data_IF_818624181955
#
_entry.id   IF_818624181955
#
_cell.length_a   1.000
_cell.length_b   1.000
_cell.length_c   1.000
_cell.angle_alpha   90.00
_cell.angle_beta   90.00
_cell.angle_gamma   90.00
#
_symmetry.space_group_name_H-M   'P 1'
#
loop_
_entity.id
_entity.type
_entity.pdbx_description
1 polymer ?
#
# COMPACT_ATOMS: atom_id res chain seq x y z
N UNK A 1 0.72 -13.87 10.72
CA UNK A 1 1.15 -12.35 10.28
C UNK A 1 2.07 -11.38 11.68
N UNK A 2 2.11 -12.08 12.87
CA UNK A 2 3.29 -11.11 14.01
C UNK A 2 4.95 -11.60 13.48
N UNK A 3 5.07 -12.29 12.90
CA UNK A 3 6.99 -12.54 12.31
C UNK A 3 6.84 -11.54 11.51
N UNK A 4 5.70 -11.62 10.59
CA UNK A 4 6.37 -10.57 9.21
C UNK A 4 6.01 -9.02 9.93
N UNK A 5 5.17 -8.56 10.63
CA UNK A 5 5.54 -6.85 10.76
C UNK A 5 6.50 -6.89 11.84
N UNK A 6 7.15 -7.69 12.44
CA UNK A 6 7.99 -7.25 13.05
C UNK A 6 9.52 -7.37 12.67
N UNK A 7 9.89 -8.29 11.29
CA UNK A 7 10.48 -8.06 10.63
C UNK A 7 10.62 -7.21 9.69
N UNK A 8 9.89 -6.88 8.78
CA UNK A 8 9.14 -5.55 8.17
C UNK A 8 8.38 -4.98 8.99
N UNK A 9 8.76 -3.61 9.47
CA UNK A 9 8.61 -2.40 10.29
C UNK A 9 7.93 -1.72 9.44
N UNK A 10 8.33 -1.91 7.90
CA UNK A 10 7.68 -0.53 7.08
C UNK A 10 7.04 -2.00 5.35
N UNK A 11 6.23 -1.46 5.23
CA UNK A 11 5.75 -2.06 3.57
C UNK A 11 5.11 -1.05 3.01
N UNK A 12 5.92 -1.19 1.66
CA UNK A 12 5.31 -0.51 0.35
C UNK A 12 4.56 -1.49 -0.43
N UNK A 13 3.56 -0.96 -1.09
CA UNK A 13 3.58 -2.07 -3.00
C UNK A 13 2.96 -1.06 -3.54
N UNK A 14 2.59 -1.20 -4.73
CA UNK A 14 1.50 -0.66 -5.72
C UNK A 14 0.42 -1.44 -5.79
N UNK A 15 -1.09 -0.70 -5.57
CA UNK A 15 -2.50 -1.47 -5.78
C UNK A 15 -2.93 -0.63 -7.09
N UNK A 16 -3.30 -1.69 -7.72
CA UNK A 16 -4.10 -0.87 -9.29
C UNK A 16 -5.58 -0.77 -8.43
N UNK A 17 -5.66 1.07 -8.90
CA UNK A 17 -6.72 1.42 -8.75
C UNK A 17 -8.03 1.24 -8.66
N UNK A 18 -8.66 0.15 -10.46
CA UNK A 18 -9.77 -0.81 -10.83
C UNK A 18 -9.68 -1.66 -9.45
N UNK A 19 -8.66 -2.20 -8.83
CA UNK A 19 -8.73 -3.23 -8.46
C UNK A 19 -9.38 -2.49 -6.82
N UNK A 20 -10.38 -2.58 -6.87
CA UNK A 20 -11.47 -1.88 -5.42
C UNK A 20 -11.13 -2.24 -4.39
N UNK A 21 -11.16 -3.95 -4.49
CA UNK A 21 -11.09 -4.88 -3.44
C UNK A 21 -10.05 -4.34 -2.55
N UNK A 22 -8.72 -4.48 -3.60
CA UNK A 22 -7.70 -4.76 -2.86
C UNK A 22 -7.29 -3.16 -2.23
N UNK A 23 -7.62 -1.96 -2.99
CA UNK A 23 -7.68 -1.27 -2.35
C UNK A 23 -8.25 -0.19 -1.26
N UNK A 24 -9.61 -0.97 -0.92
CA UNK A 24 -10.55 -1.20 0.15
C UNK A 24 -9.76 -2.06 1.29
N UNK A 25 -9.21 -3.46 0.66
CA UNK A 25 -8.36 -3.84 1.72
C UNK A 25 -7.16 -3.28 2.44
N UNK A 26 -6.16 -3.01 1.59
CA UNK A 26 -4.81 -1.81 2.34
C UNK A 26 -5.79 -0.85 3.24
N UNK A 27 -6.47 0.05 2.39
CA UNK A 27 -6.96 1.22 3.25
C UNK A 27 -7.79 0.38 5.04
N UNK A 28 -8.16 -0.11 4.38
CA UNK A 28 -9.00 -1.09 6.11
C UNK A 28 -8.25 -1.38 6.80
N UNK A 29 -6.99 -1.55 6.56
CA UNK A 29 -5.65 -2.14 7.31
C UNK A 29 -4.85 -1.49 7.93
N UNK A 30 -4.85 -0.10 7.09
CA UNK A 30 -3.98 0.85 8.01
C UNK A 30 -3.00 1.05 7.30
N UNK A 31 -3.08 1.28 5.62
CA UNK A 31 -2.20 1.05 4.75
C UNK A 31 -2.94 2.71 3.88
N UNK A 32 -1.73 3.51 3.73
CA UNK A 32 -2.07 4.86 2.97
C UNK A 32 -1.41 4.79 2.01
N UNK A 33 -2.15 5.51 0.89
CA UNK A 33 -2.01 6.51 -0.35
C UNK A 33 -0.46 7.14 -0.23
N UNK A 34 0.18 7.27 -0.66
CA UNK A 34 1.37 7.62 -0.69
C UNK A 34 1.34 8.42 -2.23
N UNK A 35 1.44 8.04 -3.15
CA UNK A 35 0.98 9.02 -4.12
C UNK A 35 -0.11 8.12 -5.46
N UNK A 36 -0.15 8.18 -6.51
CA UNK A 36 -0.83 7.83 -7.97
C UNK A 36 0.16 7.84 -8.76
N UNK A 37 0.22 6.89 -9.76
CA UNK A 37 1.41 6.40 -10.84
C UNK A 37 0.64 5.61 -11.70
N UNK A 38 1.21 5.51 -13.44
CA UNK A 38 0.54 4.70 -14.26
C UNK A 38 1.82 4.03 -14.17
N UNK A 39 1.46 2.55 -14.13
CA UNK A 39 2.22 1.42 -14.37
C UNK A 39 3.17 1.29 -16.09
N UNK A 40 3.87 1.25 -16.44
CA UNK A 40 5.23 1.41 -17.24
C UNK A 40 4.70 -0.08 -17.99
N UNK A 41 4.12 -1.21 -17.44
CA UNK A 41 3.82 -2.45 -18.02
C UNK A 41 2.32 -2.40 -18.40
N UNK A 42 1.18 -2.39 -17.11
CA UNK A 42 0.04 -2.39 -17.95
C UNK A 42 -0.73 -1.24 -18.41
N UNK A 43 0.07 0.00 -18.51
CA UNK A 43 -0.64 1.22 -18.93
C UNK A 43 -1.61 1.04 -18.13
N UNK A 44 -1.58 0.96 -16.31
CA UNK A 44 -2.89 1.21 -15.76
C UNK A 44 -2.55 2.30 -14.55
N UNK A 45 -3.37 3.18 -13.93
CA UNK A 45 -3.56 3.27 -12.48
C UNK A 45 -3.13 2.82 -11.23
N UNK A 46 -2.07 3.24 -10.65
CA UNK A 46 -1.02 2.75 -9.32
C UNK A 46 -0.95 3.35 -8.21
N UNK A 47 -1.82 3.26 -6.95
CA UNK A 47 -1.83 4.14 -5.97
C UNK A 47 -0.64 2.73 -5.48
N UNK A 48 0.67 3.64 -5.01
CA UNK A 48 2.06 3.55 -4.25
C UNK A 48 1.40 3.14 -2.85
N UNK A 49 1.43 2.28 -2.03
CA UNK A 49 0.47 2.17 -0.55
C UNK A 49 1.88 1.55 0.30
N UNK A 50 1.72 2.42 1.38
CA UNK A 50 2.63 2.19 2.49
C UNK A 50 1.94 2.07 3.51
N UNK A 51 2.25 1.11 4.90
CA UNK A 51 2.39 0.59 5.86
C UNK A 51 3.89 0.46 6.89
N UNK A 52 3.25 1.15 8.00
CA UNK A 52 4.02 1.00 9.26
C UNK A 52 3.60 0.73 10.14
N UNK A 53 4.98 -0.18 11.42
CA UNK A 53 4.44 -0.63 12.60
C UNK A 53 4.47 0.72 13.51
N UNK A 54 5.13 1.19 12.99
CA UNK A 54 4.94 3.07 13.82
C UNK A 54 4.38 3.96 13.04
N UNK A 55 2.92 4.82 14.11
CA UNK A 55 2.52 5.95 14.01
C UNK A 55 3.96 7.28 13.42
N UNK A 56 4.31 7.47 11.92
CA UNK A 56 5.04 8.60 11.55
C UNK A 56 4.16 9.55 12.18
N UNK A 57 4.19 10.43 12.82
CA UNK A 57 3.73 11.51 13.27
C UNK A 57 4.61 12.47 12.08
N UNK A 58 4.51 12.79 10.87
CA UNK A 58 4.65 13.69 10.15
C UNK A 58 4.53 15.02 11.20
#
# INVERSE_FOLDING_TARGET
MKYCKLKYPYLILDVFIKNEKAVNFYYNNNFKALNEHVSQEAKEKEYLTSWSLEETKL
#
